data_IF_026545404639
#
_entry.id   IF_026545404639
#
_cell.length_a   1.000
_cell.length_b   1.000
_cell.length_c   1.000
_cell.angle_alpha   90.00
_cell.angle_beta   90.00
_cell.angle_gamma   90.00
#
_symmetry.space_group_name_H-M   'P 1'
#
loop_
_entity.id
_entity.type
_entity.pdbx_description
1 polymer ?
#
# COMPACT_ATOMS: atom_id res chain seq x y z
N UNK A 1 -2.65 -1.88 4.22
CA UNK A 1 -3.65 -0.76 5.12
C UNK A 1 -3.14 0.29 5.99
N UNK A 2 -3.24 1.26 6.83
CA UNK A 2 -2.74 2.03 7.71
C UNK A 2 -3.45 1.54 8.85
N UNK A 3 -3.19 0.48 10.01
CA UNK A 3 -4.05 0.38 10.74
C UNK A 3 -3.50 0.82 11.94
N UNK A 4 -4.32 1.74 12.44
CA UNK A 4 -4.09 3.36 13.01
C UNK A 4 -3.78 2.54 14.84
N UNK A 5 -4.59 1.66 15.50
CA UNK A 5 -4.03 1.08 16.54
C UNK A 5 -3.11 0.46 16.58
N UNK A 6 -2.92 0.00 15.35
CA UNK A 6 -1.07 -0.74 15.51
C UNK A 6 -0.05 0.63 15.35
N UNK A 7 -0.18 1.18 14.10
CA UNK A 7 0.82 2.63 14.16
C UNK A 7 0.99 3.20 15.83
N UNK A 8 -0.47 3.03 16.58
CA UNK A 8 -0.30 3.78 17.93
C UNK A 8 0.55 2.91 18.44
N UNK A 9 0.22 1.57 18.91
CA UNK A 9 1.12 0.64 19.72
C UNK A 9 2.82 0.82 19.22
N UNK A 10 2.72 0.43 18.31
CA UNK A 10 4.23 0.12 17.76
C UNK A 10 5.60 1.08 18.24
N UNK A 11 4.86 2.42 18.07
CA UNK A 11 5.69 3.54 19.00
C UNK A 11 6.37 2.96 20.25
N UNK A 12 5.12 2.14 20.93
CA UNK A 12 5.47 1.82 23.05
C UNK A 12 6.33 0.14 22.49
N UNK A 13 6.41 -0.33 22.11
CA UNK A 13 6.12 -1.71 21.82
C UNK A 13 7.49 -1.58 21.20
N UNK A 14 8.16 -0.93 20.50
CA UNK A 14 9.08 -1.17 19.78
C UNK A 14 9.97 0.48 19.32
N UNK A 15 10.56 1.16 20.16
CA UNK A 15 11.04 2.55 20.14
C UNK A 15 12.33 2.88 19.06
N UNK A 16 12.28 3.52 17.80
CA UNK A 16 13.12 3.81 17.45
C UNK A 16 12.44 3.15 15.76
N UNK A 17 11.84 2.52 15.67
CA UNK A 17 11.37 1.81 14.03
C UNK A 17 11.25 2.97 12.91
N UNK A 18 11.76 2.61 11.96
CA UNK A 18 11.58 3.20 10.63
C UNK A 18 9.83 2.54 10.34
N UNK A 19 8.79 3.55 10.14
CA UNK A 19 7.32 3.19 9.91
C UNK A 19 7.56 3.69 7.97
N UNK A 20 7.00 2.14 7.49
CA UNK A 20 6.47 2.62 6.31
C UNK A 20 4.91 2.28 5.88
N UNK A 21 4.59 3.40 5.24
CA UNK A 21 2.45 2.95 5.22
C UNK A 21 2.55 3.22 3.44
N UNK A 22 1.93 2.09 3.44
CA UNK A 22 1.00 2.45 2.24
C UNK A 22 -0.11 2.88 1.97
N UNK A 23 0.35 3.83 1.03
CA UNK A 23 -1.07 5.43 1.30
C UNK A 23 -1.85 5.17 -0.22
N UNK A 24 -0.75 4.91 -1.07
CA UNK A 24 -1.40 4.87 -2.30
C UNK A 24 -2.16 5.55 -3.16
N UNK A 25 -2.78 6.76 -2.26
CA UNK A 25 -3.46 7.71 -2.95
C UNK A 25 -3.86 8.93 -1.92
N UNK A 26 -4.00 10.44 -2.55
CA UNK A 26 -4.02 11.44 -1.80
C UNK A 26 -5.22 11.85 -1.63
N UNK A 27 -6.32 11.44 -1.88
CA UNK A 27 -7.93 11.36 -1.49
C UNK A 27 -8.50 9.80 -1.11
N UNK A 28 -9.50 9.82 -0.58
CA UNK A 28 -9.61 8.56 0.59
C UNK A 28 -11.02 7.82 -0.43
N UNK A 29 -11.33 8.48 -1.49
CA UNK A 29 -12.38 7.82 -2.87
C UNK A 29 -11.65 7.18 -3.27
N UNK A 30 -10.24 7.58 -4.10
CA UNK A 30 -9.55 6.64 -4.63
C UNK A 30 -8.85 5.52 -4.17
N UNK A 31 -8.12 5.84 -2.49
CA UNK A 31 -7.84 4.97 -1.89
C UNK A 31 -8.86 3.64 -1.91
N UNK A 32 -10.06 3.97 -1.81
CA UNK A 32 -11.02 2.88 -1.22
C UNK A 32 -11.62 2.13 -3.15
N UNK A 33 -10.77 2.55 -3.69
CA UNK A 33 -11.07 2.00 -5.27
C UNK A 33 -9.67 1.31 -5.09
N UNK A 34 -8.63 1.56 -4.82
CA UNK A 34 -7.34 0.69 -5.14
C UNK A 34 -7.58 0.09 -3.79
N UNK A 35 -7.66 0.33 -2.37
CA UNK A 35 -7.78 -0.35 -1.04
C UNK A 35 -8.92 -0.85 -0.66
N UNK A 36 -10.06 -1.34 -0.98
CA UNK A 36 -11.57 -1.52 -0.32
C UNK A 36 -11.41 -1.43 1.22
N UNK A 37 -10.61 -2.20 1.89
CA UNK A 37 -10.16 -2.20 3.29
C UNK A 37 -10.05 -0.54 3.95
N UNK A 38 -9.39 0.91 3.02
CA UNK A 38 -9.36 1.65 3.77
C UNK A 38 -10.21 2.64 4.36
N UNK A 39 -11.61 1.74 3.61
CA UNK A 39 -12.93 2.47 3.76
C UNK A 39 -12.79 2.08 5.22
N UNK A 40 -12.48 1.56 6.23
CA UNK A 40 -12.28 1.32 7.82
C UNK A 40 -11.52 2.16 8.07
N UNK A 41 -10.45 2.74 7.05
CA UNK A 41 -9.65 4.05 8.34
C UNK A 41 -9.62 5.18 7.21
N UNK A 42 -9.84 6.44 6.86
CA UNK A 42 -10.36 6.94 6.71
C UNK A 42 -8.68 7.93 6.73
N UNK A 43 -8.68 8.77 5.57
CA UNK A 43 -7.37 9.35 5.12
C UNK A 43 -6.75 10.07 6.38
N UNK A 44 -7.91 11.17 6.93
CA UNK A 44 -7.81 12.18 7.71
C UNK A 44 -7.19 11.45 9.38
N UNK A 45 -7.75 10.60 9.69
CA UNK A 45 -7.58 9.63 10.91
C UNK A 45 -6.38 8.92 10.60
N UNK A 46 -5.82 8.84 9.77
CA UNK A 46 -4.30 8.03 9.18
C UNK A 46 -3.44 8.78 9.29
N UNK A 47 -3.31 10.41 8.59
CA UNK A 47 -2.49 11.26 9.09
C UNK A 47 -2.31 11.63 10.34
N UNK A 48 -3.70 11.96 11.20
CA UNK A 48 -3.30 12.15 12.26
C UNK A 48 -2.37 11.14 13.19
N UNK A 49 -2.85 10.26 13.08
CA UNK A 49 -1.81 9.20 13.68
C UNK A 49 -0.54 9.07 12.95
N UNK A 50 -0.19 9.34 11.90
CA UNK A 50 1.00 9.46 11.31
C UNK A 50 1.78 10.66 11.93
N UNK A 51 1.20 11.37 12.39
CA UNK A 51 1.83 12.90 12.68
C UNK A 51 2.36 12.71 14.24
N UNK A 52 1.26 12.26 15.20
CA UNK A 52 1.63 11.57 16.27
C UNK A 52 2.71 10.54 16.25
N UNK A 53 3.02 9.67 15.85
CA UNK A 53 3.82 8.55 15.67
C UNK A 53 5.40 9.34 15.03
N UNK A 54 5.13 10.43 14.20
CA UNK A 54 6.26 11.43 13.82
C UNK A 54 6.96 11.91 15.05
N UNK A 55 5.87 12.96 15.56
CA UNK A 55 6.27 13.82 16.55
C UNK A 55 6.59 13.18 17.80
N UNK A 56 6.35 11.69 18.10
CA UNK A 56 6.92 10.61 18.97
C UNK A 56 8.44 10.19 18.77
N UNK A 57 8.34 9.65 18.04
CA UNK A 57 9.94 8.78 16.82
C UNK A 57 10.78 9.69 16.74
N UNK A 58 10.27 10.92 16.24
CA UNK A 58 11.57 12.06 15.49
C UNK A 58 12.00 11.24 14.42
N UNK A 59 11.47 9.94 13.72
CA UNK A 59 11.82 9.33 12.59
C UNK A 59 10.99 9.90 11.01
N UNK A 60 11.66 9.80 10.21
CA UNK A 60 11.33 9.86 8.57
C UNK A 60 10.31 8.84 8.76
N UNK A 61 8.65 9.09 8.05
CA UNK A 61 8.23 7.97 7.72
C UNK A 61 8.38 7.58 6.51
N UNK A 62 8.51 6.38 5.47
CA UNK A 62 8.53 6.42 4.00
C UNK A 62 6.86 6.14 4.42
N UNK A 63 6.58 6.73 2.88
CA UNK A 63 4.95 6.21 1.83
C UNK A 63 5.37 5.87 0.76
N UNK A 64 4.74 4.87 0.90
CA UNK A 64 4.45 3.87 -0.56
C UNK A 64 3.63 4.17 -1.17
N UNK A 65 3.72 4.80 -2.25
CA UNK A 65 2.45 5.04 -3.63
C UNK A 65 2.84 4.44 -4.98
N UNK A 66 1.77 3.25 -4.90
CA UNK A 66 1.44 2.58 -6.30
C UNK A 66 1.56 3.62 -7.33
N UNK A 67 1.59 3.20 -8.62
CA UNK A 67 1.41 4.23 -9.82
C UNK A 67 0.61 3.24 -10.92
N UNK A 68 -0.41 3.94 -10.79
CA UNK A 68 -1.99 3.27 -11.70
C UNK A 68 -2.07 4.14 -12.95
N UNK A 69 -2.18 3.72 -13.85
CA UNK A 69 -2.55 4.57 -15.00
C UNK A 69 -3.66 5.20 -15.14
N UNK A 70 -3.91 6.48 -15.02
CA UNK A 70 -5.09 6.97 -15.31
C UNK A 70 -6.02 6.65 -13.97
N UNK A 71 -5.33 6.22 -12.43
CA UNK A 71 -6.36 6.33 -11.54
C UNK A 71 -5.38 7.01 -10.65
N UNK A 72 -3.83 7.37 -10.48
CA UNK A 72 -3.49 8.00 -9.59
C UNK A 72 -2.40 8.49 -9.67
N UNK A 73 -2.26 8.43 -10.91
CA UNK A 73 -0.80 8.95 -11.61
C UNK A 73 -0.99 10.46 -12.11
N UNK A 74 -1.93 11.25 -12.29
CA UNK A 74 -1.99 12.61 -12.73
C UNK A 74 -1.23 13.45 -11.93
N UNK A 75 -0.91 14.73 -12.76
CA UNK A 75 -0.16 15.74 -12.27
C UNK A 75 -0.96 16.53 -10.98
N UNK A 76 -2.06 16.69 -10.98
CA UNK A 76 -3.15 16.99 -9.77
C UNK A 76 -3.45 15.79 -8.23
N UNK A 77 -2.96 14.62 -8.99
CA UNK A 77 -2.32 14.05 -7.47
C UNK A 77 -1.12 14.32 -6.62
N UNK A 78 -0.34 14.42 -7.61
CA UNK A 78 1.04 14.76 -7.45
C UNK A 78 1.09 16.12 -6.79
N UNK A 79 0.17 17.38 -6.55
CA UNK A 79 -0.23 18.36 -6.05
C UNK A 79 -0.56 18.05 -4.50
N UNK A 80 -1.97 17.23 -5.19
CA UNK A 80 -2.43 16.59 -4.05
C UNK A 80 -1.82 15.94 -3.04
N UNK A 81 -1.20 15.30 -3.15
CA UNK A 81 -0.41 14.70 -2.17
C UNK A 81 1.02 15.26 -1.87
N UNK A 82 1.62 16.42 -2.56
CA UNK A 82 2.44 17.67 -2.10
C UNK A 82 1.93 17.92 -1.17
N UNK A 83 0.65 18.37 -1.17
CA UNK A 83 -0.17 19.29 -0.36
C UNK A 83 -0.32 18.57 1.40
N UNK A 84 -0.84 17.48 1.10
CA UNK A 84 -0.90 16.25 1.89
C UNK A 84 0.40 16.12 3.33
N UNK A 85 1.28 16.07 2.19
CA UNK A 85 2.71 15.20 2.90
C UNK A 85 3.33 16.74 3.37
N UNK A 86 3.09 17.81 2.98
CA UNK A 86 3.56 19.27 3.65
C UNK A 86 4.21 19.56 4.72
N UNK A 87 3.45 19.08 5.63
CA UNK A 87 4.08 19.32 7.28
C UNK A 87 4.91 17.77 7.74
N UNK A 88 4.72 17.04 6.91
CA UNK A 88 5.62 15.86 7.20
C UNK A 88 7.18 15.80 6.60
N UNK A 89 8.19 14.91 7.93
CA UNK A 89 9.12 14.41 7.41
C UNK A 89 9.08 13.43 6.61
N UNK A 90 8.79 12.99 5.02
CA UNK A 90 8.60 12.11 4.56
C UNK A 90 9.62 11.59 3.64
N UNK A 91 9.51 10.29 2.86
CA UNK A 91 10.37 9.90 1.56
C UNK A 91 9.01 9.27 1.22
N UNK A 92 9.19 9.61 -0.05
CA UNK A 92 7.67 8.91 -1.23
C UNK A 92 8.74 8.32 -2.17
N UNK A 93 7.82 6.82 -1.82
CA UNK A 93 8.72 5.80 -2.73
C UNK A 93 7.32 5.48 -3.54
N UNK A 94 7.64 6.16 -4.60
CA UNK A 94 7.16 5.23 -6.18
C UNK A 94 7.07 4.18 -6.83
N UNK A 95 6.20 3.36 -6.67
CA UNK A 95 5.98 1.91 -7.10
C UNK A 95 5.19 1.57 -8.45
N UNK A 96 6.25 1.44 -9.54
CA UNK A 96 5.41 1.25 -10.71
C UNK A 96 4.61 -0.32 -10.68
N UNK A 97 3.36 -0.44 -11.11
CA UNK A 97 2.52 -1.54 -11.01
C UNK A 97 2.93 -2.54 -11.76
N UNK A 98 3.59 -3.65 -11.57
CA UNK A 98 3.60 -4.79 -12.27
C UNK A 98 2.43 -5.62 -12.60
N UNK A 99 2.08 -5.50 -13.73
CA UNK A 99 0.72 -6.26 -14.54
C UNK A 99 1.18 -7.90 -14.30
N UNK A 100 1.19 -8.79 -13.41
CA UNK A 100 1.58 -9.95 -13.32
C UNK A 100 0.18 -10.15 -14.00
N UNK A 101 -0.02 -10.79 -14.70
CA UNK A 101 -1.21 -11.46 -15.55
C UNK A 101 -2.32 -10.98 -15.97
N UNK A 102 -3.21 -11.73 -16.95
CA UNK A 102 -4.24 -10.67 -17.84
C UNK A 102 -5.72 -10.27 -17.21
N UNK A 103 -5.56 -10.44 -15.62
CA UNK A 103 -6.52 -10.44 -14.55
C UNK A 103 -6.70 -9.08 -14.18
N UNK A 104 -5.82 -8.05 -14.14
CA UNK A 104 -5.89 -6.70 -13.19
C UNK A 104 -6.61 -5.93 -13.74
N UNK A 105 -7.64 -5.03 -13.73
CA UNK A 105 -8.45 -4.26 -13.78
C UNK A 105 -7.08 -2.75 -14.56
N UNK A 106 -6.27 -2.81 -13.90
CA UNK A 106 -5.10 -1.63 -13.64
C UNK A 106 -4.03 -1.49 -14.40
N UNK A 107 -3.50 -0.50 -15.04
CA UNK A 107 -2.27 -0.43 -16.07
C UNK A 107 -1.10 0.22 -15.17
N UNK A 108 0.17 -0.27 -15.58
CA UNK A 108 1.08 0.72 -15.06
C UNK A 108 1.37 1.97 -16.05
N UNK A 109 1.85 2.92 -14.72
CA UNK A 109 2.33 4.16 -15.08
C UNK A 109 2.95 4.12 -16.27
N UNK A 110 3.25 5.12 -17.15
CA UNK A 110 4.31 5.24 -17.96
C UNK A 110 5.64 5.71 -17.26
N UNK A 111 7.17 5.65 -17.66
CA UNK A 111 7.93 6.09 -17.33
C UNK A 111 8.13 7.79 -17.16
N UNK A 112 7.26 8.35 -18.15
CA UNK A 112 7.70 9.86 -18.07
C UNK A 112 6.49 10.55 -17.51
N UNK A 113 5.24 9.66 -17.08
CA UNK A 113 4.64 10.21 -16.11
C UNK A 113 4.86 10.11 -14.84
N UNK A 114 5.58 9.16 -14.28
CA UNK A 114 6.17 8.73 -12.93
C UNK A 114 7.00 9.68 -12.74
N UNK A 115 8.08 10.20 -14.25
CA UNK A 115 8.70 11.30 -13.98
C UNK A 115 8.66 12.63 -13.55
N UNK A 116 7.45 13.02 -14.39
CA UNK A 116 6.63 14.37 -13.55
C UNK A 116 6.25 14.63 -12.72
N UNK A 117 6.04 13.15 -11.90
CA UNK A 117 5.23 12.78 -11.01
C UNK A 117 6.03 13.03 -9.63
N UNK A 118 7.05 12.78 -10.02
CA UNK A 118 8.44 13.08 -9.10
C UNK A 118 9.10 14.29 -9.30
N UNK A 119 9.17 15.02 -10.28
CA UNK A 119 9.64 16.07 -10.43
C UNK A 119 8.52 17.34 -9.38
N UNK A 120 7.49 16.68 -9.63
CA UNK A 120 6.28 17.68 -8.86
C UNK A 120 6.95 17.75 -7.53
N UNK A 121 6.85 16.48 -7.30
CA UNK A 121 6.70 16.25 -5.50
C UNK A 121 8.22 16.93 -4.62
N UNK A 122 9.19 16.85 -5.68
CA UNK A 122 10.91 17.03 -5.94
C UNK A 122 10.70 18.65 -5.65
N UNK A 123 10.52 19.01 -6.76
CA UNK A 123 10.55 20.27 -7.09
C UNK A 123 9.90 21.73 -6.77
N UNK A 124 8.53 20.75 -6.28
CA UNK A 124 7.41 22.56 -5.68
C UNK A 124 7.34 22.18 -4.17
N UNK A 125 7.27 20.73 -3.58
CA UNK A 125 6.96 20.21 -2.23
C UNK A 125 8.47 20.12 -1.43
N UNK A 126 9.43 19.79 -1.93
CA UNK A 126 10.70 19.65 -1.67
C UNK A 126 10.82 18.39 -0.98
N UNK A 127 9.69 17.75 -1.26
CA UNK A 127 10.07 16.07 -1.12
C UNK A 127 10.71 15.57 -1.38
N UNK A 128 11.88 14.45 -0.48
CA UNK A 128 11.80 13.61 -1.06
C UNK A 128 11.60 11.93 -1.59
N UNK A 129 11.72 12.22 -2.82
CA UNK A 129 10.77 10.66 -4.04
C UNK A 129 12.37 9.96 -4.46
N UNK A 130 11.69 8.76 -3.91
CA UNK A 130 12.62 7.53 -4.70
C UNK A 130 11.21 6.36 -5.57
N UNK A 131 12.13 6.00 -6.79
CA UNK A 131 11.22 5.68 -7.76
C UNK A 131 11.82 3.94 -7.49
N UNK A 132 10.84 2.73 -7.48
CA UNK A 132 11.17 1.58 -7.24
C UNK A 132 11.75 1.11 -8.45
N UNK A 133 13.04 1.23 -8.79
CA UNK A 133 13.05 -0.32 -9.90
C UNK A 133 12.97 -1.69 -9.46
N UNK A 134 12.21 -2.07 -10.32
CA UNK A 134 11.52 -3.34 -10.60
C UNK A 134 12.53 -4.25 -10.68
N UNK A 135 12.78 -5.02 -9.93
CA UNK A 135 13.86 -6.11 -10.07
C UNK A 135 13.50 -7.81 -10.16
N UNK A 136 13.56 -8.22 -11.11
CA UNK A 136 13.03 -9.71 -11.04
C UNK A 136 11.91 -10.03 -11.39
N UNK A 137 11.38 -9.68 -12.33
CA UNK A 137 10.08 -9.53 -14.10
C UNK A 137 10.57 -11.37 -14.17
N UNK A 138 11.91 -12.07 -13.48
CA UNK A 138 12.11 -13.44 -14.08
C UNK A 138 11.73 -14.32 -12.92
N UNK A 139 11.59 -13.90 -11.76
CA UNK A 139 11.38 -14.77 -10.84
C UNK A 139 10.07 -13.95 -10.08
N UNK A 140 9.17 -14.94 -9.85
CA UNK A 140 8.07 -14.23 -9.01
C UNK A 140 8.23 -14.29 -7.50
N UNK A 141 8.56 -13.67 -7.73
CA UNK A 141 9.13 -12.77 -6.11
C UNK A 141 8.74 -11.22 -5.55
N UNK A 142 8.02 -10.34 -6.90
CA UNK A 142 7.77 -8.71 -6.42
C UNK A 142 6.49 -9.04 -5.69
N UNK A 143 6.86 -7.97 -4.32
CA UNK A 143 5.95 -7.01 -3.76
C UNK A 143 4.35 -7.48 -3.93
N UNK A 144 3.34 -8.36 -3.59
CA UNK A 144 2.12 -8.75 -4.09
C UNK A 144 2.07 -9.98 -4.31
N UNK A 145 3.22 -10.58 -5.03
CA UNK A 145 3.34 -12.23 -5.95
C UNK A 145 3.06 -13.53 -4.83
N UNK A 146 3.30 -13.08 -3.14
CA UNK A 146 2.91 -14.32 -2.25
C UNK A 146 1.57 -14.88 -2.65
N UNK A 147 1.36 -15.81 -3.77
CA UNK A 147 -0.21 -16.24 -3.90
C UNK A 147 0.20 -17.49 -2.99
N UNK A 148 -0.65 -17.75 -2.23
CA UNK A 148 -0.98 -19.09 -1.97
C UNK A 148 -1.25 -19.85 -2.73
N UNK A 149 -0.71 -20.58 -3.38
CA UNK A 149 -1.76 -22.17 -4.22
C UNK A 149 -2.30 -22.88 -3.33
N UNK A 150 -3.62 -22.70 -2.99
CA UNK A 150 -4.17 -23.01 -1.96
C UNK A 150 -5.23 -24.45 -3.53
N UNK A 151 -4.61 -25.98 -3.07
CA UNK A 151 -4.61 -26.57 -4.47
C UNK A 151 -6.27 -26.74 -4.29
N UNK A 152 -6.78 -26.74 -5.70
CA UNK A 152 -7.90 -27.14 -6.21
C UNK A 152 -8.90 -28.05 -4.88
N UNK A 153 -9.92 -27.77 -4.11
CA UNK A 153 -10.58 -28.35 -3.39
C UNK A 153 -11.90 -28.95 -4.37
N UNK A 154 -11.71 -29.48 -5.78
CA UNK A 154 -12.64 -30.23 -5.92
C UNK A 154 -13.52 -30.71 -5.53
N UNK A 155 -14.47 -30.58 -5.59
CA UNK A 155 -16.07 -30.82 -4.73
C UNK A 155 -16.54 -31.77 -6.05
N UNK A 156 -16.71 -32.94 -5.79
CA UNK A 156 -17.22 -34.22 -6.55
C UNK A 156 -16.63 -35.65 -5.98
N UNK A 157 -17.88 -35.96 -5.39
CA UNK A 157 -17.90 -37.79 -5.24
C UNK A 157 -16.98 -38.77 -4.33
N UNK A 158 -17.17 -38.69 -3.46
CA UNK A 158 -17.41 -40.41 -2.61
C UNK A 158 -17.97 -40.16 -1.43
N UNK A 159 -18.21 -40.97 -0.85
CA UNK A 159 -19.45 -41.37 0.18
C UNK A 159 -19.46 -40.96 1.48
N UNK A 160 -21.04 -40.79 2.22
CA UNK A 160 -20.74 -40.23 3.60
C UNK A 160 -19.71 -41.47 4.36
N UNK A 161 -18.70 -40.41 4.93
CA UNK A 161 -18.24 -41.01 6.52
C UNK A 161 -19.32 -40.71 7.43
N UNK A 162 -19.43 -42.04 8.19
CA UNK A 162 -19.97 -42.00 9.36
C UNK A 162 -19.16 -41.58 10.75
N UNK A 163 -19.75 -40.28 10.84
CA UNK A 163 -18.49 -39.79 11.98
C UNK A 163 -18.43 -40.47 13.62
N UNK A 164 -17.16 -40.51 13.68
CA UNK A 164 -17.10 -41.15 15.35
C UNK A 164 -17.82 -40.69 16.94
N UNK A 165 -18.43 -39.55 16.43
CA UNK A 165 -18.92 -38.92 17.66
C UNK A 165 -19.84 -39.44 17.90
N UNK A 166 -21.08 -40.75 17.48
CA UNK A 166 -21.87 -41.38 18.44
C UNK A 166 -21.57 -42.62 19.54
N UNK A 167 -20.38 -42.49 20.13
CA UNK A 167 -19.96 -43.02 21.36
C UNK A 167 -20.08 -41.98 22.29
N UNK A 168 -20.59 -41.97 22.70
CA UNK A 168 -21.19 -41.52 24.30
C UNK A 168 -22.18 -42.31 24.92
N UNK A 169 -22.27 -42.99 25.82
CA UNK A 169 -23.12 -43.56 27.07
C UNK A 169 -23.47 -45.44 26.20
#
# INVERSE_FOLDING_TARGET
VGIIHAINKLHNDVPGLNLAVSLHAPAQDIRCQIMPAARAFPLEKLMDSLQEYQRKSLQKILIEYIMLDGVNDEEQHAHLLGKLLETFEVVVNLIPFNSIGTLSQFKSTSEQKVSNFQKILRGTYNIRTTVRKQMGEDISGACGQLVVNLPDKSLGNANPLTDIEDLVI
#
